data_IF_105892409424
#
_entry.id   IF_105892409424
#
_cell.length_a   1.000
_cell.length_b   1.000
_cell.length_c   1.000
_cell.angle_alpha   90.00
_cell.angle_beta   90.00
_cell.angle_gamma   90.00
#
_symmetry.space_group_name_H-M   'P 1'
#
loop_
_entity.id
_entity.type
_entity.pdbx_description
1 polymer ?
#
# COMPACT_ATOMS: atom_id res chain seq x y z
N UNK A 1 8.32 10.10 -0.62
CA UNK A 1 7.28 9.70 -1.23
C UNK A 1 6.90 9.99 -2.46
N UNK A 2 6.43 9.51 -3.67
CA UNK A 2 5.74 10.57 -4.71
C UNK A 2 4.99 9.57 -5.27
N UNK A 3 3.84 10.09 -6.46
CA UNK A 3 2.19 10.60 -6.44
C UNK A 3 2.62 9.16 -7.94
N UNK A 4 4.08 8.86 -8.31
CA UNK A 4 4.14 7.74 -9.22
C UNK A 4 4.33 6.66 -8.44
N UNK A 5 4.89 6.42 -7.39
CA UNK A 5 5.02 5.03 -6.80
C UNK A 5 3.92 5.07 -5.97
N UNK A 6 3.47 5.60 -5.51
CA UNK A 6 1.30 5.46 -5.12
C UNK A 6 0.67 5.04 -6.28
N UNK A 7 1.05 5.77 -7.42
CA UNK A 7 0.10 4.93 -8.47
C UNK A 7 0.18 3.71 -9.15
N UNK A 8 1.68 3.28 -9.02
CA UNK A 8 2.18 2.13 -9.21
C UNK A 8 2.07 0.80 -8.60
N UNK A 9 2.14 1.42 -7.02
CA UNK A 9 1.76 0.34 -6.45
C UNK A 9 -0.09 -0.49 -6.41
N UNK A 10 -0.81 1.39 -6.43
CA UNK A 10 -2.13 0.59 -6.92
C UNK A 10 -2.17 0.34 -7.99
N UNK A 11 -1.89 0.20 -9.20
CA UNK A 11 -1.99 -0.49 -10.32
C UNK A 11 -1.65 -2.15 -10.12
N UNK A 12 0.08 -2.24 -9.30
CA UNK A 12 -0.02 -3.67 -9.25
C UNK A 12 -1.28 -4.03 -8.24
N UNK A 13 -1.19 -3.80 -7.66
CA UNK A 13 -3.10 -3.80 -6.36
C UNK A 13 -3.83 -4.44 -7.13
N UNK A 14 -4.13 -3.72 -8.13
CA UNK A 14 -5.57 -3.55 -8.97
C UNK A 14 -5.16 -5.53 -10.18
N UNK A 15 -3.94 -5.58 -10.66
CA UNK A 15 -3.61 -6.78 -11.37
C UNK A 15 -3.53 -7.52 -10.70
N UNK A 16 -3.07 -7.48 -9.32
CA UNK A 16 -2.73 -8.81 -8.58
C UNK A 16 -4.00 -9.28 -7.70
N UNK A 17 -5.44 -8.56 -7.74
CA UNK A 17 -6.57 -8.50 -6.98
C UNK A 17 -6.00 -8.36 -5.17
N UNK A 18 -5.14 -7.50 -4.90
CA UNK A 18 -4.28 -7.48 -3.37
C UNK A 18 -5.23 -6.55 -3.02
N UNK A 19 -5.98 -7.00 -1.77
CA UNK A 19 -6.73 -6.27 -1.00
C UNK A 19 -5.68 -5.07 0.02
N UNK A 20 -4.34 -5.34 -0.09
CA UNK A 20 -3.71 -4.67 0.97
C UNK A 20 -2.60 -4.15 -0.01
N UNK A 21 -2.15 -2.95 0.29
CA UNK A 21 -0.83 -2.73 -0.08
C UNK A 21 0.20 -1.93 0.26
N UNK A 22 1.62 -2.05 0.73
CA UNK A 22 2.64 -0.90 1.77
C UNK A 22 3.27 -0.62 0.82
N UNK A 23 3.67 0.54 0.76
CA UNK A 23 4.52 1.43 0.36
C UNK A 23 5.59 1.81 1.35
N UNK A 24 6.90 1.15 1.21
CA UNK A 24 7.85 1.73 2.16
C UNK A 24 8.47 2.59 1.71
N UNK A 25 9.39 3.58 2.54
CA UNK A 25 10.81 4.51 2.22
C UNK A 25 11.61 4.41 3.11
N UNK A 26 13.02 3.63 2.76
CA UNK A 26 14.45 3.12 3.69
C UNK A 26 14.94 4.35 3.85
N UNK A 27 14.74 5.63 3.20
CA UNK A 27 14.98 6.98 3.31
C UNK A 27 14.73 7.56 4.71
N UNK A 28 14.81 7.01 6.02
CA UNK A 28 14.20 7.57 6.88
C UNK A 28 15.11 7.29 8.18
N UNK A 29 14.55 7.91 9.61
CA UNK A 29 15.31 7.38 10.38
C UNK A 29 14.31 6.22 10.90
N UNK A 30 12.94 6.18 10.86
CA UNK A 30 11.97 5.29 11.19
C UNK A 30 10.43 5.28 10.04
N UNK A 31 10.85 3.60 9.93
CA UNK A 31 10.37 3.12 8.87
C UNK A 31 8.80 2.83 9.67
N UNK A 32 8.72 2.55 11.04
CA UNK A 32 7.47 2.29 11.09
C UNK A 32 6.69 3.52 11.46
N UNK A 33 6.99 5.08 11.82
CA UNK A 33 7.10 6.02 11.95
C UNK A 33 6.40 7.07 10.82
N UNK A 34 7.65 7.26 9.88
CA UNK A 34 7.77 8.19 8.63
C UNK A 34 7.76 7.26 7.31
N UNK A 35 8.67 6.08 7.35
CA UNK A 35 9.05 5.69 6.30
C UNK A 35 7.79 4.68 5.65
N UNK A 36 6.75 4.51 6.13
CA UNK A 36 5.67 3.38 5.47
C UNK A 36 3.86 4.11 4.65
N UNK A 37 3.66 4.33 4.14
CA UNK A 37 2.35 4.00 3.89
C UNK A 37 1.70 2.77 3.36
N UNK A 38 0.29 3.25 3.98
CA UNK A 38 -0.58 1.59 3.47
C UNK A 38 -1.57 1.59 2.87
N UNK A 39 -2.36 1.42 1.88
CA UNK A 39 -2.89 1.38 0.89
C UNK A 39 -4.09 0.09 0.80
N UNK A 40 -5.58 0.18 1.27
CA UNK A 40 -6.81 -0.58 0.84
C UNK A 40 -7.56 -0.33 -0.47
N UNK A 41 -7.72 -1.14 -0.98
CA UNK A 41 -9.05 -1.06 -2.36
C UNK A 41 -10.10 -1.70 -2.20
N UNK A 42 -10.82 -1.84 -2.80
CA UNK A 42 -12.29 -2.19 -2.85
C UNK A 42 -12.44 -4.05 -2.35
N UNK A 43 -10.95 -4.88 -3.06
CA UNK A 43 -10.91 -5.63 -2.49
C UNK A 43 -11.04 -6.27 -0.86
N UNK A 44 -10.11 -4.86 -0.44
CA UNK A 44 -10.09 -5.62 1.47
C UNK A 44 -11.82 -5.79 1.99
N UNK A 45 -12.67 -4.73 1.46
CA UNK A 45 -14.12 -4.98 1.62
C UNK A 45 -14.87 -6.35 1.37
N UNK A 46 -14.68 -7.12 0.85
CA UNK A 46 -14.45 -8.75 0.33
C UNK A 46 -13.97 -9.56 1.52
N UNK A 47 -12.97 -8.78 2.41
CA UNK A 47 -12.18 -10.46 3.16
C UNK A 47 -13.52 -10.66 4.44
N UNK A 48 -13.06 -12.44 4.86
CA UNK A 48 -13.96 -11.88 5.86
C UNK A 48 -13.21 -11.56 7.04
N UNK A 49 -14.79 -10.95 8.17
CA UNK A 49 -14.64 -9.92 9.59
C UNK A 49 -13.97 -10.81 10.20
N UNK A 50 -13.20 -10.72 10.95
CA UNK A 50 -12.37 -11.47 12.30
C UNK A 50 -12.79 -11.51 13.58
#
# INVERSE_FOLDING_TARGET
>A
MTITFEAQLITYMKLLQSPKGILINFNCFNIFKEGQKTFVNEYFTSLPEK
#
